data_IF_510851705537
#
_entry.id   IF_510851705537
#
_cell.length_a   1.000
_cell.length_b   1.000
_cell.length_c   1.000
_cell.angle_alpha   90.00
_cell.angle_beta   90.00
_cell.angle_gamma   90.00
#
_symmetry.space_group_name_H-M   'P 1'
#
loop_
_entity.id
_entity.type
_entity.pdbx_description
1 polymer ?
#
# COMPACT_ATOMS: atom_id res chain seq x y z
N UNK A 1 28.50 -5.16 2.95
CA UNK A 1 28.17 -4.41 1.59
C UNK A 1 26.49 -3.93 2.00
N UNK A 2 26.28 -2.80 1.54
CA UNK A 2 25.26 -2.04 2.45
C UNK A 2 23.98 -2.13 1.61
N UNK A 3 23.35 -2.95 1.96
CA UNK A 3 21.92 -3.46 1.38
C UNK A 3 21.00 -2.11 0.79
N UNK A 4 21.03 -2.36 -0.12
CA UNK A 4 20.23 -2.02 -1.56
C UNK A 4 18.93 -2.59 -1.40
N UNK A 5 18.63 -3.88 -0.85
CA UNK A 5 17.49 -4.78 -0.88
C UNK A 5 16.10 -4.16 -0.97
N UNK A 6 15.95 -3.97 -1.82
CA UNK A 6 14.36 -3.45 -2.18
C UNK A 6 13.41 -3.34 -0.63
N UNK A 7 13.81 -1.60 -0.29
CA UNK A 7 13.04 -1.50 0.75
C UNK A 7 11.39 -1.05 0.32
N UNK A 8 10.96 -2.04 0.05
CA UNK A 8 8.90 -2.30 -0.47
C UNK A 8 8.07 -1.12 0.48
N UNK A 9 8.08 -0.72 -0.17
CA UNK A 9 7.10 0.64 0.18
C UNK A 9 7.58 1.52 1.29
N UNK A 10 8.10 3.14 1.46
CA UNK A 10 8.25 3.95 2.18
C UNK A 10 7.50 3.89 2.98
N UNK A 11 7.52 3.93 4.19
CA UNK A 11 6.89 3.96 5.40
C UNK A 11 7.61 4.87 6.85
N UNK A 12 6.39 5.16 7.44
CA UNK A 12 7.45 6.21 8.92
C UNK A 12 8.46 5.41 9.89
N UNK A 13 8.48 3.95 9.97
CA UNK A 13 9.73 3.67 10.54
C UNK A 13 10.78 3.73 9.62
N UNK A 14 11.31 4.61 8.89
CA UNK A 14 11.96 4.26 7.76
C UNK A 14 13.46 5.10 8.88
N UNK A 15 13.10 6.55 9.62
CA UNK A 15 13.77 7.21 9.77
C UNK A 15 13.97 8.60 8.82
N UNK A 16 13.80 8.57 7.81
CA UNK A 16 13.84 9.16 6.43
C UNK A 16 12.68 10.84 6.64
N UNK A 17 13.45 11.71 6.99
CA UNK A 17 12.82 12.99 7.16
C UNK A 17 11.55 13.35 5.59
N UNK A 18 10.50 12.90 5.25
CA UNK A 18 9.94 13.16 4.68
C UNK A 18 9.42 14.38 3.70
N UNK A 19 10.04 15.84 4.46
CA UNK A 19 10.11 16.89 4.09
C UNK A 19 11.65 17.38 3.15
N UNK A 20 12.32 16.40 3.27
CA UNK A 20 13.75 16.51 3.00
C UNK A 20 13.71 15.39 1.30
N UNK A 21 13.27 13.85 1.78
CA UNK A 21 13.20 12.90 0.80
C UNK A 21 11.56 13.59 -0.43
N UNK A 22 11.19 13.98 -0.46
CA UNK A 22 9.91 14.31 -1.00
C UNK A 22 10.86 15.65 -2.39
N UNK A 23 11.21 16.26 -1.99
CA UNK A 23 11.86 17.38 -3.01
C UNK A 23 13.21 16.65 -4.06
N UNK A 24 13.78 16.23 -3.20
CA UNK A 24 14.99 15.13 -3.56
C UNK A 24 14.78 14.23 -4.43
N UNK A 25 13.50 13.44 -4.26
CA UNK A 25 13.29 12.84 -5.46
C UNK A 25 12.23 13.04 -6.57
N UNK A 26 12.03 14.59 -6.26
CA UNK A 26 11.28 14.94 -7.35
C UNK A 26 12.20 15.48 -8.16
N UNK A 27 12.94 16.22 -7.66
CA UNK A 27 14.40 16.54 -8.59
C UNK A 27 14.78 15.50 -9.46
N UNK A 28 15.22 14.07 -8.67
CA UNK A 28 16.06 13.53 -9.52
C UNK A 28 15.23 12.20 -10.35
N UNK A 29 13.37 12.84 -10.24
CA UNK A 29 12.29 12.16 -11.69
C UNK A 29 12.12 13.06 -12.39
N UNK A 30 12.45 14.21 -12.48
CA UNK A 30 12.06 15.42 -13.42
C UNK A 30 13.38 15.49 -13.79
N UNK A 31 14.73 15.47 -13.56
CA UNK A 31 15.75 15.06 -14.39
C UNK A 31 15.97 14.11 -14.97
N UNK A 32 15.88 13.11 -14.90
CA UNK A 32 16.27 11.95 -15.47
C UNK A 32 15.27 12.05 -17.05
N UNK A 33 13.69 12.39 -16.58
CA UNK A 33 12.89 11.85 -17.80
C UNK A 33 13.27 13.16 -18.36
N UNK A 34 12.93 14.52 -18.35
CA UNK A 34 13.79 15.42 -19.32
C UNK A 34 15.28 14.67 -19.62
N UNK A 35 16.06 14.29 -19.32
CA UNK A 35 17.51 13.93 -20.04
C UNK A 35 17.04 12.70 -20.95
N UNK A 36 15.78 11.68 -20.63
CA UNK A 36 15.94 10.46 -21.42
C UNK A 36 14.47 11.07 -22.59
N UNK A 37 13.49 11.35 -21.82
CA UNK A 37 12.74 11.24 -22.70
C UNK A 37 11.86 12.20 -22.90
N UNK A 38 11.85 13.48 -22.24
CA UNK A 38 11.06 14.98 -22.10
C UNK A 38 11.59 15.81 -21.93
N UNK A 39 12.15 16.51 -22.94
CA UNK A 39 13.45 17.68 -22.99
C UNK A 39 12.44 18.63 -22.49
N UNK A 40 12.89 19.84 -21.56
CA UNK A 40 12.31 20.89 -21.20
C UNK A 40 11.25 20.82 -20.03
N UNK A 41 10.96 19.50 -19.58
CA UNK A 41 10.03 19.00 -18.62
C UNK A 41 9.99 20.16 -18.00
N UNK A 42 11.20 20.32 -16.89
CA UNK A 42 10.81 21.08 -15.49
C UNK A 42 10.63 22.64 -15.65
N UNK A 43 10.40 23.04 -17.56
CA UNK A 43 10.01 24.38 -17.19
C UNK A 43 8.67 24.38 -17.81
N UNK A 44 7.55 23.19 -17.85
CA UNK A 44 6.73 23.56 -18.34
C UNK A 44 5.52 22.33 -16.84
N UNK A 45 5.78 22.27 -15.76
CA UNK A 45 5.52 22.15 -14.68
C UNK A 45 5.07 22.90 -14.12
N UNK A 46 3.04 23.23 -14.43
CA UNK A 46 2.31 24.39 -13.55
C UNK A 46 2.10 23.89 -12.45
N UNK A 47 2.05 23.19 -11.85
CA UNK A 47 1.46 22.66 -10.59
C UNK A 47 1.91 21.13 -10.35
N UNK A 48 2.30 20.57 -8.90
CA UNK A 48 2.83 19.26 -8.85
C UNK A 48 1.85 18.77 -7.07
N UNK A 49 1.50 17.45 -7.77
CA UNK A 49 1.27 16.95 -6.42
C UNK A 49 2.16 15.35 -6.00
N UNK A 50 2.22 15.42 -4.77
CA UNK A 50 2.69 14.00 -4.26
C UNK A 50 2.26 13.56 -3.22
N UNK A 51 2.27 12.16 -3.26
CA UNK A 51 1.79 11.76 -1.61
C UNK A 51 3.00 10.67 -1.01
N UNK A 52 2.63 11.27 0.19
CA UNK A 52 4.21 10.14 1.04
C UNK A 52 3.35 9.35 1.59
N UNK A 53 4.78 9.00 2.93
CA UNK A 53 4.12 8.17 4.05
C UNK A 53 2.88 8.42 4.73
N UNK A 54 2.84 9.73 4.76
CA UNK A 54 2.34 10.85 6.19
C UNK A 54 0.79 10.73 5.30
N UNK A 55 0.87 10.96 4.30
CA UNK A 55 -0.52 10.47 3.34
C UNK A 55 -1.16 9.39 3.61
N UNK A 56 -0.60 8.55 3.23
CA UNK A 56 -1.01 7.52 3.82
C UNK A 56 -1.62 6.70 5.06
N UNK A 57 -0.84 7.24 5.99
CA UNK A 57 -0.98 7.45 7.46
C UNK A 57 -2.60 7.78 7.93
N UNK A 58 -2.40 9.28 7.59
CA UNK A 58 -3.48 10.39 7.79
C UNK A 58 -4.64 10.49 7.07
N UNK A 59 -4.31 10.03 6.04
CA UNK A 59 -5.76 10.05 4.73
C UNK A 59 -6.20 8.65 4.46
N UNK A 60 -5.18 7.47 4.34
CA UNK A 60 -5.91 6.40 3.87
C UNK A 60 -5.44 5.29 5.26
N UNK A 61 -5.58 5.76 6.11
CA UNK A 61 -5.34 5.12 7.73
C UNK A 61 -4.08 4.15 7.34
N UNK A 62 -3.17 3.70 6.98
CA UNK A 62 -2.16 2.95 6.62
C UNK A 62 -1.59 2.88 7.67
N UNK A 63 -1.37 1.54 8.34
CA UNK A 63 -0.83 1.35 9.66
C UNK A 63 1.01 1.93 8.85
N UNK A 64 1.06 3.12 10.34
CA UNK A 64 2.91 3.52 9.53
C UNK A 64 2.88 4.02 8.44
N UNK A 65 1.91 4.22 7.67
CA UNK A 65 1.90 5.14 6.05
C UNK A 65 2.48 4.07 5.45
N UNK A 66 2.42 2.59 5.72
CA UNK A 66 2.26 1.66 4.42
C UNK A 66 1.23 1.71 3.32
N UNK A 67 1.49 2.14 1.92
CA UNK A 67 1.13 1.54 0.80
C UNK A 67 0.10 0.64 0.89
N UNK A 68 0.76 -0.51 1.23
CA UNK A 68 -0.22 -1.92 0.83
C UNK A 68 -0.03 -2.93 1.66
N UNK A 69 0.11 -2.21 2.90
CA UNK A 69 -0.27 -2.82 3.97
C UNK A 69 0.83 -3.72 4.80
N UNK A 70 1.10 -5.15 4.81
CA UNK A 70 2.03 -6.00 5.16
C UNK A 70 2.82 -6.36 3.63
N UNK A 71 4.09 -5.64 3.89
CA UNK A 71 5.35 -6.16 2.63
C UNK A 71 5.57 -7.47 2.33
N UNK A 72 5.22 -7.83 0.54
CA UNK A 72 4.86 -9.03 0.18
C UNK A 72 6.33 -9.95 0.38
N UNK A 73 6.97 -10.23 1.12
CA UNK A 73 7.70 -11.58 1.30
C UNK A 73 7.30 -12.47 0.50
N UNK A 74 8.01 -12.98 -0.22
CA UNK A 74 7.65 -14.11 -1.36
C UNK A 74 7.22 -15.53 -0.59
N UNK A 75 8.07 -15.81 0.22
CA UNK A 75 7.76 -17.44 0.20
C UNK A 75 6.15 -17.64 1.08
N UNK A 76 5.89 -16.37 2.23
CA UNK A 76 5.49 -16.75 2.97
C UNK A 76 3.88 -15.73 2.83
N UNK A 77 4.31 -14.21 2.23
CA UNK A 77 3.03 -13.53 2.35
C UNK A 77 1.56 -13.71 2.25
N UNK A 78 1.42 -15.04 1.32
CA UNK A 78 -0.09 -15.31 1.22
C UNK A 78 -0.82 -15.69 2.82
N UNK A 79 0.31 -16.18 3.70
CA UNK A 79 -0.13 -17.49 4.79
C UNK A 79 -0.36 -16.17 5.73
N UNK A 80 0.23 -15.28 5.83
CA UNK A 80 0.31 -14.43 7.17
C UNK A 80 -0.34 -13.40 6.84
N UNK A 81 -1.65 -13.60 5.94
CA UNK A 81 -2.44 -12.24 6.07
C UNK A 81 -3.28 -12.46 6.57
N UNK A 82 -4.10 -11.53 7.38
CA UNK A 82 -5.49 -11.37 7.95
C UNK A 82 -6.93 -12.49 7.17
N UNK A 83 -7.13 -13.15 7.78
CA UNK A 83 -8.47 -13.99 7.16
C UNK A 83 -9.65 -13.31 7.60
N UNK A 84 -10.31 -13.37 6.33
CA UNK A 84 -11.94 -12.51 6.40
C UNK A 84 -12.89 -13.08 7.22
N UNK A 85 -12.60 -13.68 7.88
CA UNK A 85 -13.10 -14.31 9.97
C UNK A 85 -12.36 -14.10 10.42
N UNK A 86 -12.73 -13.34 11.69
CA UNK A 86 -12.29 -12.85 13.08
C UNK A 86 -12.21 -14.51 13.67
N UNK A 87 -11.37 -15.21 14.32
CA UNK A 87 -11.05 -16.60 14.79
C UNK A 87 -11.50 -16.48 16.23
N UNK A 88 -11.78 -15.34 16.85
CA UNK A 88 -12.13 -14.86 18.24
C UNK A 88 -13.50 -14.02 18.45
N UNK A 89 -14.28 -13.58 17.27
CA UNK A 89 -15.01 -12.96 17.67
C UNK A 89 -16.24 -13.62 16.43
N UNK A 90 -17.56 -14.68 17.15
CA UNK A 90 -18.57 -14.54 16.02
C UNK A 90 -18.89 -13.14 15.34
N UNK A 91 -19.97 -13.08 14.16
CA UNK A 91 -19.99 -12.49 13.27
C UNK A 91 -19.29 -11.44 13.02
N UNK A 92 -18.29 -11.37 12.93
CA UNK A 92 -16.56 -10.29 13.11
C UNK A 92 -15.71 -10.72 11.48
N UNK A 93 -15.77 -9.91 10.58
CA UNK A 93 -15.49 -10.02 9.13
C UNK A 93 -14.15 -8.79 8.79
N UNK A 94 -13.18 -9.24 7.81
CA UNK A 94 -12.32 -8.08 7.39
C UNK A 94 -12.17 -8.77 5.77
N UNK A 95 -12.35 -6.59 5.59
CA UNK A 95 -11.92 -6.82 4.11
C UNK A 95 -10.71 -5.82 3.71
N UNK A 96 -9.93 -5.63 2.41
CA UNK A 96 -9.01 -4.61 2.33
C UNK A 96 -7.52 -5.32 1.51
N UNK A 97 -6.88 -4.49 1.33
CA UNK A 97 -5.67 -5.07 1.07
C UNK A 97 -4.31 -5.69 1.95
N UNK A 98 -5.32 -5.85 3.06
CA UNK A 98 -4.40 -6.31 4.24
C UNK A 98 -5.06 -7.67 4.46
N UNK A 99 -5.97 -8.15 4.13
CA UNK A 99 -6.61 -9.30 4.06
C UNK A 99 -5.81 -10.19 3.13
N UNK A 100 -6.48 -11.40 3.42
CA UNK A 100 -6.73 -12.16 1.79
C UNK A 100 -7.60 -11.87 1.31
N UNK A 101 -7.31 -11.86 -0.29
CA UNK A 101 -6.28 -13.05 -1.02
C UNK A 101 -4.83 -11.89 -1.30
N UNK A 102 -4.82 -10.14 -0.82
CA UNK A 102 -3.84 -9.51 -0.69
C UNK A 102 -4.08 -8.02 -1.20
N UNK A 103 -3.17 -7.64 -1.49
CA UNK A 103 -2.57 -6.17 -1.95
C UNK A 103 -3.28 -5.92 -3.18
N UNK A 104 -3.71 -5.00 -3.57
CA UNK A 104 -3.69 -4.53 -5.37
C UNK A 104 -5.34 -4.59 -5.60
N UNK A 105 -6.03 -3.74 -6.50
CA UNK A 105 -7.66 -3.69 -6.96
C UNK A 105 -7.98 -5.25 -7.11
N UNK A 106 -7.53 -6.27 -7.86
CA UNK A 106 -8.04 -7.67 -7.70
C UNK A 106 -8.09 -7.91 -5.90
N UNK A 107 -7.58 -7.51 -5.91
CA UNK A 107 -7.17 -8.51 -4.34
C UNK A 107 -7.99 -7.86 -3.36
N UNK A 108 -8.70 -6.83 -3.34
CA UNK A 108 -9.52 -5.95 -2.60
C UNK A 108 -11.03 -6.43 -2.86
N UNK A 109 -10.88 -6.95 -4.32
CA UNK A 109 -12.54 -6.82 -4.84
C UNK A 109 -12.78 -8.17 -4.76
N UNK A 110 -11.78 -9.46 -4.69
CA UNK A 110 -12.06 -10.98 -4.24
C UNK A 110 -12.42 -10.97 -2.83
N UNK A 111 -11.50 -10.16 -1.86
CA UNK A 111 -11.93 -10.11 -0.61
C UNK A 111 -12.91 -9.86 -0.27
N UNK A 112 -13.45 -8.68 -0.64
CA UNK A 112 -15.30 -8.10 -0.53
C UNK A 112 -16.20 -9.83 -1.27
N UNK A 113 -16.08 -10.32 -2.29
CA UNK A 113 -16.77 -11.27 -2.72
C UNK A 113 -16.77 -12.08 -1.81
N UNK A 114 -15.67 -12.51 -1.32
CA UNK A 114 -15.11 -13.98 -0.38
C UNK A 114 -15.74 -13.36 0.86
N UNK A 115 -15.95 -12.24 1.52
CA UNK A 115 -16.70 -11.70 2.81
C UNK A 115 -18.10 -11.89 2.43
N UNK A 116 -19.08 -11.43 1.16
CA UNK A 116 -20.40 -11.59 1.07
C UNK A 116 -20.51 -13.02 1.08
N UNK A 117 -20.43 -14.14 0.63
CA UNK A 117 -20.59 -15.41 0.36
C UNK A 117 -20.40 -16.01 1.72
N UNK A 118 -19.29 -15.84 2.53
CA UNK A 118 -19.34 -15.94 3.85
C UNK A 118 -20.85 -15.83 4.98
N UNK A 119 -20.82 -14.10 4.77
CA UNK A 119 -22.04 -14.14 5.42
C UNK A 119 -22.88 -14.70 5.05
N UNK A 120 -23.87 -14.63 3.98
CA UNK A 120 -24.75 -14.93 3.66
C UNK A 120 -25.03 -16.65 3.58
N UNK A 121 -23.96 -17.16 3.61
CA UNK A 121 -23.91 -18.53 4.21
C UNK A 121 -23.83 -18.74 5.96
N UNK A 122 -23.07 -17.59 6.59
CA UNK A 122 -23.51 -17.97 8.14
C UNK A 122 -24.74 -16.90 8.74
N UNK A 123 -25.74 -16.90 7.48
CA UNK A 123 -26.98 -16.23 7.49
C UNK A 123 -28.23 -17.53 7.29
N UNK A 124 -27.98 -18.28 6.43
CA UNK A 124 -28.41 -19.86 6.61
C UNK A 124 -28.25 -20.48 7.50
N UNK A 125 -27.66 -20.50 8.49
CA UNK A 125 -27.01 -21.71 9.25
C UNK A 125 -28.21 -21.27 10.62
N UNK A 126 -28.40 -20.00 10.78
CA UNK A 126 -28.90 -19.10 11.93
C UNK A 126 -30.61 -19.90 11.84
#
# INVERSE_FOLDING_TARGET
MPSTFFRQSPHLDSGDDGNQMAPRYRDMIVNYLEKQHIPDLSKHIITEHHIDPIHFRDTLKGYKGSAFSVAPILPESAWFRLHNRSEELENLYFVGAGTHPGAGMPGVISSAKIVDEMIEDSMKNL
#
